data_IF_373581362808
#
_entry.id   IF_373581362808
#
_cell.length_a   1.000
_cell.length_b   1.000
_cell.length_c   1.000
_cell.angle_alpha   90.00
_cell.angle_beta   90.00
_cell.angle_gamma   90.00
#
_symmetry.space_group_name_H-M   'P 1'
#
loop_
_entity.id
_entity.type
_entity.pdbx_description
1 polymer ?
#
# COMPACT_ATOMS: atom_id res chain seq x y z
N UNK A 1 36.26 -1.30 -6.03
CA UNK A 1 34.88 -0.87 -6.49
C UNK A 1 34.97 0.29 -6.75
N UNK A 2 35.03 0.82 -8.26
CA UNK A 2 34.54 2.17 -8.85
C UNK A 2 33.49 2.51 -9.42
N UNK A 3 32.53 2.87 -8.04
CA UNK A 3 31.13 3.46 -9.02
C UNK A 3 30.76 4.77 -9.58
N UNK A 4 30.05 3.72 -10.89
CA UNK A 4 29.64 4.76 -11.84
C UNK A 4 28.70 5.46 -11.35
N UNK A 5 28.88 6.61 -11.39
CA UNK A 5 27.26 7.80 -11.06
C UNK A 5 26.79 7.81 -12.90
N UNK A 6 25.44 6.83 -12.50
CA UNK A 6 24.86 7.13 -13.18
C UNK A 6 23.54 8.74 -13.27
N UNK A 7 23.89 9.47 -14.51
CA UNK A 7 23.24 10.52 -14.64
C UNK A 7 21.88 10.54 -15.39
N UNK A 8 20.66 10.33 -15.54
CA UNK A 8 20.07 10.79 -16.38
C UNK A 8 19.57 12.20 -16.62
N UNK A 9 19.43 12.10 -18.08
CA UNK A 9 19.31 13.59 -19.15
C UNK A 9 18.18 13.78 -18.28
N UNK A 10 18.02 15.57 -17.68
CA UNK A 10 16.90 16.11 -17.19
C UNK A 10 16.05 16.70 -18.57
N UNK A 11 16.55 17.16 -19.36
CA UNK A 11 16.27 17.90 -20.53
C UNK A 11 14.65 17.59 -21.43
N UNK A 12 14.81 16.17 -21.63
CA UNK A 12 13.82 15.39 -22.00
C UNK A 12 13.15 14.24 -21.04
N UNK A 13 12.45 14.60 -20.02
CA UNK A 13 12.09 14.23 -19.00
C UNK A 13 10.90 12.78 -19.70
N UNK A 14 10.24 13.55 -20.80
CA UNK A 14 9.04 12.59 -21.20
C UNK A 14 9.62 11.48 -22.16
N UNK A 15 10.64 11.58 -22.78
CA UNK A 15 11.35 10.32 -23.57
C UNK A 15 11.93 9.14 -22.72
N UNK A 16 12.27 10.01 -20.86
CA UNK A 16 12.75 8.94 -20.04
C UNK A 16 11.45 8.11 -19.68
N UNK A 17 10.50 9.31 -19.56
CA UNK A 17 9.45 7.97 -18.54
C UNK A 17 8.73 7.64 -19.67
N UNK A 18 8.85 7.67 -20.65
CA UNK A 18 8.29 6.27 -21.67
C UNK A 18 9.04 5.10 -22.06
N UNK A 19 10.53 5.22 -22.03
CA UNK A 19 11.67 4.64 -22.12
C UNK A 19 11.26 3.31 -21.24
N UNK A 20 10.83 3.91 -19.71
CA UNK A 20 11.12 3.24 -18.35
C UNK A 20 10.00 2.47 -18.52
N UNK A 21 8.80 3.27 -18.74
CA UNK A 21 7.58 2.73 -18.84
C UNK A 21 7.24 1.51 -19.79
N UNK A 22 8.17 1.78 -20.73
CA UNK A 22 8.01 0.52 -21.64
C UNK A 22 8.87 -1.09 -21.24
N UNK A 23 10.25 -0.47 -20.94
CA UNK A 23 10.92 -1.64 -20.43
C UNK A 23 10.43 -2.44 -18.91
N UNK A 24 9.83 -1.82 -17.93
CA UNK A 24 9.36 -2.07 -17.02
C UNK A 24 7.85 -3.05 -17.27
N UNK A 25 6.94 -2.73 -18.54
CA UNK A 25 6.02 -3.36 -18.75
C UNK A 25 6.33 -4.39 -19.58
N UNK A 26 7.76 -4.88 -20.77
CA UNK A 26 8.25 -5.89 -20.93
C UNK A 26 8.54 -6.25 -20.46
N UNK A 27 9.43 -6.09 -19.17
CA UNK A 27 9.23 -7.17 -17.86
C UNK A 27 8.79 -7.83 -17.47
N UNK A 28 7.39 -7.46 -17.14
CA UNK A 28 6.45 -7.98 -16.38
C UNK A 28 5.91 -9.14 -17.75
N UNK A 29 5.40 -8.57 -19.32
CA UNK A 29 5.22 -9.73 -19.81
C UNK A 29 6.54 -10.52 -20.40
N UNK A 30 7.42 -10.53 -20.51
CA UNK A 30 8.40 -11.28 -20.82
C UNK A 30 8.32 -12.13 -19.62
N UNK A 31 8.06 -11.97 -18.58
CA UNK A 31 8.76 -12.93 -17.07
C UNK A 31 7.51 -13.69 -17.06
N UNK A 32 6.31 -13.19 -17.57
CA UNK A 32 4.70 -14.15 -17.57
C UNK A 32 4.23 -13.48 -15.72
N UNK A 33 4.49 -12.06 -15.64
CA UNK A 33 4.76 -11.81 -14.30
C UNK A 33 3.30 -10.80 -14.07
N UNK A 34 2.66 -10.55 -13.53
CA UNK A 34 1.32 -10.05 -13.43
C UNK A 34 1.41 -8.69 -12.74
N UNK A 35 1.37 -7.57 -13.11
CA UNK A 35 1.32 -6.19 -12.96
C UNK A 35 0.71 -6.18 -11.51
N UNK A 36 -0.62 -6.50 -11.43
CA UNK A 36 -1.34 -6.49 -9.62
C UNK A 36 -1.04 -7.27 -8.82
N UNK A 37 -1.27 -7.38 -7.79
CA UNK A 37 -0.96 -7.97 -6.56
C UNK A 37 -1.64 -9.78 -6.72
N UNK A 38 -0.01 -10.37 -5.84
CA UNK A 38 -0.45 -11.74 -6.05
C UNK A 38 -1.23 -12.50 -4.51
N UNK A 39 -1.21 -14.22 -3.93
CA UNK A 39 -1.64 -14.26 -3.20
C UNK A 39 -0.80 -13.59 -1.84
N UNK A 40 0.27 -13.11 -1.85
CA UNK A 40 0.96 -12.59 -0.52
C UNK A 40 0.73 -11.30 -0.55
N UNK A 41 0.10 -10.11 -1.17
CA UNK A 41 -0.53 -9.26 -1.02
C UNK A 41 -1.86 -9.67 -0.12
N UNK A 42 -2.41 -10.42 -0.38
CA UNK A 42 -3.48 -11.04 0.07
C UNK A 42 -3.16 -11.03 1.69
N UNK A 43 -2.57 -11.97 1.47
CA UNK A 43 -2.03 -12.60 3.08
C UNK A 43 -1.73 -11.30 4.03
N UNK A 44 -0.96 -10.21 3.12
CA UNK A 44 -0.30 -9.04 4.15
C UNK A 44 -1.80 -8.78 4.33
N UNK A 45 -2.70 -8.23 3.49
CA UNK A 45 -3.73 -7.65 3.74
C UNK A 45 -4.47 -8.01 5.63
N UNK A 46 -4.64 -9.40 5.32
CA UNK A 46 -5.28 -10.18 6.69
C UNK A 46 -4.31 -9.90 7.82
N UNK A 47 -3.14 -9.77 7.33
CA UNK A 47 -2.05 -9.77 8.83
C UNK A 47 -2.31 -8.20 9.16
N UNK A 48 -2.62 -7.45 8.37
CA UNK A 48 -2.53 -6.00 8.26
C UNK A 48 -3.68 -5.45 9.21
N UNK A 49 -4.73 -5.84 8.57
CA UNK A 49 -6.24 -5.58 9.40
C UNK A 49 -6.67 -6.28 11.33
N UNK A 50 -5.59 -7.63 10.73
CA UNK A 50 -6.00 -8.45 12.34
C UNK A 50 -5.13 -7.41 12.95
N UNK A 51 -3.71 -7.11 12.65
CA UNK A 51 -3.18 -6.59 13.82
C UNK A 51 -3.30 -4.69 14.13
N UNK A 52 -4.76 -4.43 13.27
CA UNK A 52 -5.70 -3.57 13.90
C UNK A 52 -7.08 -3.53 14.34
N UNK A 53 -7.47 -4.35 13.88
CA UNK A 53 -8.95 -4.95 14.18
C UNK A 53 -9.13 -5.78 15.23
N UNK A 54 -8.50 -6.55 15.68
CA UNK A 54 -7.89 -7.46 16.57
C UNK A 54 -8.01 -7.01 18.33
N UNK A 55 -6.56 -6.30 18.06
CA UNK A 55 -6.88 -5.47 19.47
C UNK A 55 -7.98 -4.25 19.68
N UNK A 56 -8.07 -3.71 18.51
CA UNK A 56 -9.14 -3.01 18.61
C UNK A 56 -10.29 -3.44 19.31
N UNK A 57 -11.21 -4.66 18.79
CA UNK A 57 -12.47 -5.37 19.64
C UNK A 57 -11.76 -5.88 20.50
N UNK A 58 -10.78 -5.94 21.15
CA UNK A 58 -10.43 -6.46 22.11
C UNK A 58 -10.28 -5.85 23.43
N UNK A 59 -9.94 -5.04 23.39
CA UNK A 59 -9.74 -3.55 24.23
C UNK A 59 -11.59 -2.98 24.33
N UNK A 60 -12.41 -2.95 23.31
CA UNK A 60 -14.09 -2.97 23.33
C UNK A 60 -14.50 -3.64 24.37
N UNK A 61 -14.26 -4.81 24.23
CA UNK A 61 -14.65 -5.99 24.77
C UNK A 61 -14.63 -6.81 26.12
N UNK A 62 -13.32 -6.43 26.59
CA UNK A 62 -12.54 -7.23 27.96
C UNK A 62 -11.76 -6.38 28.66
N UNK A 63 -11.60 -6.17 29.80
CA UNK A 63 -10.96 -5.54 30.53
C UNK A 63 -9.43 -6.07 30.37
N UNK A 64 -8.90 -5.45 30.32
CA UNK A 64 -6.98 -5.43 30.23
C UNK A 64 -6.36 -4.42 31.17
N UNK A 65 -5.36 -5.11 32.04
CA UNK A 65 -4.44 -3.67 32.93
C UNK A 65 -3.63 -2.92 32.22
N UNK A 66 -3.42 -1.73 32.50
CA UNK A 66 -2.89 -0.85 31.76
C UNK A 66 -1.79 -0.96 30.50
N UNK A 67 -0.91 -1.61 31.12
CA UNK A 67 0.42 -1.97 30.25
C UNK A 67 0.32 -2.49 29.22
N UNK A 68 -1.03 -3.63 29.47
CA UNK A 68 -1.47 -4.40 28.08
C UNK A 68 -1.90 -3.87 27.12
N UNK A 69 -2.73 -2.62 27.55
CA UNK A 69 -3.76 -1.57 26.79
C UNK A 69 -2.69 -0.75 25.98
N UNK A 70 -1.93 -0.62 26.70
CA UNK A 70 -0.45 -0.01 25.78
C UNK A 70 -0.09 -0.63 24.95
N UNK A 71 0.35 -2.13 25.03
CA UNK A 71 0.78 -2.83 24.26
C UNK A 71 -0.08 -3.08 22.92
N UNK A 72 -1.55 -2.82 22.90
CA UNK A 72 -2.09 -3.46 21.97
C UNK A 72 -2.69 -2.15 21.20
N UNK A 73 -2.62 -0.85 22.33
CA UNK A 73 -2.64 0.16 21.47
C UNK A 73 -1.46 0.17 19.85
N UNK A 74 -0.46 -0.23 20.49
CA UNK A 74 0.79 -0.55 19.51
C UNK A 74 0.86 -0.52 18.59
N UNK A 75 0.17 -1.88 19.05
CA UNK A 75 -0.12 -3.19 17.96
C UNK A 75 -0.72 -2.51 16.67
N UNK A 76 -2.03 -2.01 17.37
CA UNK A 76 -2.91 -1.37 16.31
C UNK A 76 -2.62 -0.25 15.51
N UNK A 77 -1.34 0.34 15.68
CA UNK A 77 -0.75 1.65 15.60
C UNK A 77 0.11 1.06 14.26
N UNK A 78 1.00 -0.25 14.83
CA UNK A 78 1.76 -0.73 13.47
C UNK A 78 0.14 -1.56 12.13
N UNK A 79 -0.85 -2.03 12.78
CA UNK A 79 -1.79 -2.84 11.73
C UNK A 79 -2.50 -1.30 10.97
N UNK A 80 -2.63 -0.39 11.26
CA UNK A 80 -3.59 0.93 10.85
C UNK A 80 -1.98 1.34 9.78
N UNK A 81 -1.48 1.62 10.44
CA UNK A 81 -0.21 2.03 9.15
C UNK A 81 0.34 1.20 8.20
N UNK A 82 -0.27 0.12 8.40
CA UNK A 82 0.26 -1.21 7.28
C UNK A 82 -0.92 -1.27 6.59
N UNK A 83 -1.96 -0.99 7.21
CA UNK A 83 -3.65 -0.95 6.45
C UNK A 83 -3.19 0.21 5.38
N UNK A 84 -2.57 1.43 5.54
CA UNK A 84 -2.71 2.32 4.87
C UNK A 84 -1.52 2.41 3.66
N UNK A 85 -0.14 1.95 3.98
CA UNK A 85 0.93 1.96 3.27
C UNK A 85 1.12 0.60 2.04
N UNK A 86 0.18 -0.38 2.62
CA UNK A 86 -0.05 -1.73 2.31
C UNK A 86 -0.72 -1.91 1.59
N UNK A 87 -2.02 -1.56 1.49
CA UNK A 87 -3.59 -2.19 1.17
C UNK A 87 -3.94 -1.07 0.37
N UNK A 88 -4.11 0.00 1.03
CA UNK A 88 -4.86 1.10 0.33
C UNK A 88 -3.89 1.67 -0.53
N UNK A 89 -2.70 2.09 -0.56
CA UNK A 89 -2.00 2.65 -1.44
C UNK A 89 -1.81 1.76 -2.73
N UNK A 90 -1.47 0.75 -2.79
CA UNK A 90 -1.14 -0.39 -3.71
C UNK A 90 -2.85 -0.42 -4.59
N UNK A 91 -3.66 -0.64 -3.68
CA UNK A 91 -4.99 -0.21 -4.46
C UNK A 91 -5.54 0.76 -4.88
N UNK A 92 -4.88 2.35 -4.42
CA UNK A 92 -5.02 3.54 -4.87
C UNK A 92 -4.84 3.72 -6.07
N UNK A 93 -3.47 3.17 -6.42
CA UNK A 93 -2.55 2.90 -7.61
C UNK A 93 -3.29 1.78 -8.55
N UNK A 94 -4.49 0.90 -8.58
CA UNK A 94 -5.04 -0.07 -8.76
C UNK A 94 -4.25 -1.42 -9.13
N UNK A 95 -3.29 -1.48 -8.33
CA UNK A 95 -1.96 -2.27 -8.73
C UNK A 95 -2.89 -3.79 -7.87
N UNK A 96 -3.85 -3.51 -6.51
CA UNK A 96 -4.19 -4.50 -5.79
C UNK A 96 -4.93 -5.32 -6.44
N UNK A 97 -5.49 -5.28 -7.02
CA UNK A 97 -5.99 -6.53 -8.25
C UNK A 97 -6.58 -6.12 -9.43
N UNK A 98 -6.73 -7.25 -10.73
CA UNK A 98 -7.13 -7.07 -11.77
C UNK A 98 -8.35 -6.75 -11.91
N UNK A 99 -9.18 -6.17 -10.77
CA UNK A 99 -10.68 -6.23 -10.77
C UNK A 99 -10.80 -5.02 -10.19
N UNK A 100 -11.49 -3.43 -11.22
CA UNK A 100 -11.35 -2.47 -10.26
C UNK A 100 -12.22 -1.87 -9.39
N UNK A 101 -13.29 -3.07 -8.45
CA UNK A 101 -13.98 -3.16 -7.44
C UNK A 101 -13.24 -3.28 -6.58
N UNK A 102 -12.22 -4.40 -6.61
CA UNK A 102 -11.43 -4.83 -5.46
C UNK A 102 -10.61 -3.44 -4.97
N UNK A 103 -9.86 -3.07 -6.14
CA UNK A 103 -9.36 -2.15 -5.73
C UNK A 103 -10.25 -0.56 -5.23
N UNK A 104 -11.58 -0.41 -5.26
CA UNK A 104 -12.19 0.50 -5.04
C UNK A 104 -12.36 0.17 -3.15
N UNK A 105 -12.82 -1.17 -3.41
CA UNK A 105 -12.98 -1.29 -1.73
C UNK A 105 -11.70 -1.30 -1.07
N UNK A 106 -10.14 -2.11 -1.10
CA UNK A 106 -9.39 -1.93 -0.57
C UNK A 106 -8.25 -0.06 -0.57
N UNK A 107 -8.37 -0.07 -1.33
CA UNK A 107 -8.28 1.84 -1.60
C UNK A 107 -9.54 2.53 -0.50
N UNK A 108 -10.68 2.45 -0.78
CA UNK A 108 -11.94 2.84 0.48
C UNK A 108 -11.03 2.79 1.87
N UNK A 109 -10.42 1.05 2.57
CA UNK A 109 -9.72 1.09 3.79
C UNK A 109 -9.48 2.35 4.25
N UNK A 110 -9.38 3.60 3.02
CA UNK A 110 -8.22 4.80 3.58
C UNK A 110 -9.61 5.78 4.81
N UNK A 111 -11.10 5.66 4.37
CA UNK A 111 -11.91 5.80 5.25
C UNK A 111 -12.28 5.13 6.67
N UNK A 112 -11.81 4.07 6.95
CA UNK A 112 -11.22 3.35 8.23
C UNK A 112 -10.62 3.89 8.81
N UNK A 113 -9.59 4.42 8.23
CA UNK A 113 -8.35 5.58 8.89
C UNK A 113 -8.61 6.57 9.09
N UNK A 114 -9.80 7.06 8.87
CA UNK A 114 -10.53 9.07 8.84
C UNK A 114 -9.84 9.25 7.85
N UNK A 115 -9.22 9.02 6.50
CA UNK A 115 -8.74 9.92 5.65
C UNK A 115 -9.62 10.23 4.59
N UNK A 116 -9.26 10.24 3.56
CA UNK A 116 -9.98 10.47 2.32
C UNK A 116 -9.43 9.99 0.88
N UNK A 117 -10.12 9.14 0.24
CA UNK A 117 -9.30 8.66 -1.03
C UNK A 117 -8.54 10.00 -2.10
N UNK A 118 -9.70 10.87 -2.66
CA UNK A 118 -9.40 11.78 -3.53
C UNK A 118 -8.41 12.78 -2.90
N UNK A 119 -8.45 13.31 -1.76
CA UNK A 119 -7.14 13.91 -0.98
C UNK A 119 -6.23 12.81 -0.63
N UNK A 120 -5.73 11.94 -0.66
CA UNK A 120 -4.99 10.87 -0.69
C UNK A 120 -4.42 11.28 -2.10
N UNK A 121 -4.78 11.14 -3.00
CA UNK A 121 -4.53 10.71 -4.64
C UNK A 121 -4.18 12.58 -5.07
N UNK A 122 -4.86 13.34 -4.87
CA UNK A 122 -3.82 14.28 -5.15
C UNK A 122 -2.94 14.79 -4.79
N UNK A 123 -2.86 14.49 -3.17
CA UNK A 123 -1.30 14.91 -2.29
C UNK A 123 -0.11 14.28 -2.89
N UNK A 124 -0.58 12.78 -2.99
CA UNK A 124 0.09 11.48 -3.27
C UNK A 124 0.86 11.32 -5.06
N UNK A 125 -0.27 11.73 -5.87
CA UNK A 125 -0.06 11.97 -7.40
C UNK A 125 0.35 12.64 -8.08
N UNK A 126 -0.35 14.14 -7.57
CA UNK A 126 -0.72 15.11 -8.64
C UNK A 126 0.74 16.38 -7.73
N UNK A 127 0.67 16.51 -6.07
CA UNK A 127 1.31 17.95 -5.84
C UNK A 127 2.51 16.21 -5.59
#
# INVERSE_FOLDING_TARGET
>A
MTYTNLNFSRVDSTKFFRTLNRRVNDYFKENNIARTGNWKLHLKTIVMFSLYLTPYFLLLTLDFPGWAQLLFTIVMGVGMAGVGMNVMHDANHGSYSSKKWINKVMGGSMYILAGNVYNWQVQHNVL
#
